data_IF_602602459050
#
_entry.id   IF_602602459050
#
_cell.length_a   1.000
_cell.length_b   1.000
_cell.length_c   1.000
_cell.angle_alpha   90.00
_cell.angle_beta   90.00
_cell.angle_gamma   90.00
#
_symmetry.space_group_name_H-M   'P 1'
#
loop_
_entity.id
_entity.type
_entity.pdbx_description
1 polymer ?
#
# COMPACT_ATOMS: atom_id res chain seq x y z
N UNK A 1 -4.21 -10.80 -2.22
CA UNK A 1 -3.17 -11.30 -1.58
C UNK A 1 -1.85 -11.95 -2.18
N UNK A 2 -1.53 -13.06 -3.14
CA UNK A 2 -0.01 -13.17 -3.76
C UNK A 2 0.33 -11.63 -4.11
N UNK A 3 -0.51 -10.80 -4.48
CA UNK A 3 0.25 -9.63 -4.85
C UNK A 3 1.10 -8.77 -4.10
N UNK A 4 0.13 -8.90 -2.54
CA UNK A 4 0.74 -8.25 -1.74
C UNK A 4 1.70 -9.26 -1.57
N UNK A 5 2.14 -10.87 -0.98
CA UNK A 5 3.29 -11.32 -0.23
C UNK A 5 4.10 -11.00 -1.17
N UNK A 6 4.21 -10.85 -2.45
CA UNK A 6 5.26 -10.73 -3.72
C UNK A 6 5.86 -9.89 -3.57
N UNK A 7 5.25 -8.57 -3.42
CA UNK A 7 5.82 -7.15 -2.96
C UNK A 7 6.46 -7.26 -1.63
N UNK A 8 5.79 -7.79 -0.46
CA UNK A 8 7.09 -8.34 0.92
C UNK A 8 7.99 -9.05 0.19
N UNK A 9 8.11 -9.64 -0.64
CA UNK A 9 9.17 -10.52 -0.70
C UNK A 9 10.37 -9.92 -1.74
N UNK A 10 10.34 -9.34 -2.12
CA UNK A 10 10.83 -8.38 -3.38
C UNK A 10 11.41 -7.49 -2.36
N UNK A 11 11.09 -6.43 -1.82
CA UNK A 11 11.35 -5.66 -0.58
C UNK A 11 11.65 -5.35 0.72
N UNK A 12 11.08 -6.39 1.19
CA UNK A 12 12.00 -6.62 2.89
C UNK A 12 12.19 -7.98 2.74
N UNK A 13 13.79 -7.78 3.95
CA UNK A 13 14.43 -8.74 4.26
C UNK A 13 14.43 -9.15 5.98
N UNK A 14 15.07 -9.56 6.40
CA UNK A 14 14.75 -10.05 7.79
C UNK A 14 15.81 -8.88 8.86
N UNK A 15 14.79 -8.31 9.32
CA UNK A 15 15.41 -7.26 10.84
C UNK A 15 15.06 -5.76 9.57
N UNK A 16 14.55 -5.67 8.71
CA UNK A 16 13.65 -4.56 7.97
C UNK A 16 12.92 -4.27 8.81
N UNK A 17 12.26 -2.64 8.47
CA UNK A 17 10.50 -2.19 9.53
C UNK A 17 9.98 -1.70 8.04
N UNK A 18 9.21 -2.25 8.19
CA UNK A 18 7.61 -1.86 7.29
C UNK A 18 6.86 -0.90 8.44
N UNK A 19 6.59 0.17 8.21
CA UNK A 19 5.64 1.06 8.42
C UNK A 19 3.99 0.62 7.55
N UNK A 20 3.02 0.67 8.56
CA UNK A 20 1.52 -0.11 7.92
C UNK A 20 0.45 0.87 8.49
N UNK A 21 -0.44 1.34 7.71
CA UNK A 21 -1.69 2.61 8.18
C UNK A 21 -2.76 0.91 8.65
N UNK A 22 -3.61 1.42 9.70
CA UNK A 22 -4.25 0.47 10.46
C UNK A 22 -5.42 1.11 11.15
N UNK A 23 -5.93 0.62 11.85
CA UNK A 23 -6.58 -1.00 11.17
C UNK A 23 -7.10 -1.48 10.11
N UNK A 24 -6.09 -2.50 9.22
CA UNK A 24 -6.09 -3.02 8.31
C UNK A 24 -6.42 -4.43 7.73
N UNK A 25 -6.88 -4.50 6.58
CA UNK A 25 -6.91 -6.09 6.85
C UNK A 25 -5.87 -6.83 6.82
N UNK A 26 -5.66 -8.13 7.59
CA UNK A 26 -4.70 -8.91 8.99
C UNK A 26 -3.72 -9.55 7.57
N UNK A 27 -3.48 -9.15 6.79
CA UNK A 27 -2.85 -10.24 5.98
C UNK A 27 -1.79 -9.86 5.47
N UNK A 28 -1.79 -8.34 5.39
CA UNK A 28 -0.21 -7.53 5.09
C UNK A 28 0.58 -7.81 6.44
N UNK A 29 0.02 -7.67 7.47
CA UNK A 29 0.91 -7.98 8.97
C UNK A 29 1.49 -9.58 8.46
N UNK A 30 0.58 -10.68 8.63
CA UNK A 30 1.34 -11.73 8.26
C UNK A 30 2.78 -12.11 6.88
N UNK A 31 2.46 -10.97 6.24
CA UNK A 31 3.32 -11.18 4.84
C UNK A 31 4.30 -10.59 5.18
N UNK A 32 4.79 -9.37 6.23
CA UNK A 32 5.32 -8.53 6.90
C UNK A 32 6.27 -9.44 7.67
N UNK A 33 5.82 -10.41 8.49
CA UNK A 33 6.45 -11.18 9.83
C UNK A 33 6.94 -12.70 8.69
N UNK A 34 6.22 -13.14 7.53
CA UNK A 34 6.83 -13.83 7.16
C UNK A 34 8.57 -13.68 6.68
N UNK A 35 8.72 -12.42 6.74
CA UNK A 35 9.88 -11.95 5.94
C UNK A 35 11.03 -11.99 7.38
N UNK A 36 10.11 -11.74 8.68
CA UNK A 36 10.92 -11.90 9.35
C UNK A 36 11.07 -10.09 9.95
N UNK A 37 10.73 -9.16 9.22
CA UNK A 37 10.87 -7.65 9.65
C UNK A 37 10.25 -7.43 10.57
N UNK A 38 10.39 -6.39 10.88
CA UNK A 38 9.54 -5.38 11.90
C UNK A 38 8.21 -4.08 11.26
N UNK A 39 7.22 -4.73 12.17
CA UNK A 39 6.07 -3.75 12.06
C UNK A 39 6.13 -2.61 13.00
N UNK A 40 5.79 -1.52 12.24
CA UNK A 40 5.51 -0.17 13.12
C UNK A 40 3.91 -0.01 12.48
N UNK A 41 3.20 0.12 13.51
CA UNK A 41 1.99 0.36 13.41
C UNK A 41 1.66 2.05 13.44
N UNK A 42 1.06 2.88 12.38
CA UNK A 42 0.24 3.93 12.59
C UNK A 42 -1.38 3.90 12.26
N UNK A 43 -1.73 4.05 13.60
CA UNK A 43 -3.60 4.00 13.25
C UNK A 43 -3.97 5.02 13.31
N UNK A 44 -5.10 4.72 12.01
CA UNK A 44 -5.93 5.53 12.16
C UNK A 44 -6.80 6.13 13.37
N UNK A 45 -7.17 7.22 13.58
CA UNK A 45 -7.67 7.63 14.62
C UNK A 45 -9.63 8.23 14.31
N UNK A 46 -10.35 7.70 15.36
CA UNK A 46 -12.00 7.44 14.95
C UNK A 46 -12.42 8.54 15.98
N UNK A 47 -13.20 9.73 15.85
CA UNK A 47 -14.08 11.16 15.81
C UNK A 47 -15.08 11.03 15.06
N UNK A 48 -16.40 10.47 14.90
CA UNK A 48 -17.54 10.47 14.23
C UNK A 48 -17.01 9.99 12.47
N UNK A 49 -15.99 9.89 12.12
CA UNK A 49 -15.04 9.58 10.95
C UNK A 49 -13.71 9.19 11.72
N UNK A 50 -13.20 7.99 10.34
CA UNK A 50 -12.16 7.38 10.25
C UNK A 50 -11.05 8.96 10.25
N UNK A 51 -10.02 9.07 10.88
CA UNK A 51 -8.88 10.52 9.87
C UNK A 51 -7.04 9.35 10.09
N UNK A 52 -6.50 10.26 9.52
CA UNK A 52 -5.43 9.73 9.51
C UNK A 52 -4.17 11.11 9.75
N UNK A 53 -3.40 11.20 11.41
CA UNK A 53 -2.78 12.03 11.42
C UNK A 53 -1.25 12.04 10.74
N UNK A 54 -0.63 12.86 9.91
CA UNK A 54 -0.08 12.85 8.65
C UNK A 54 1.04 13.13 9.35
N UNK A 55 1.36 13.54 10.11
CA UNK A 55 2.45 13.92 10.94
C UNK A 55 3.16 12.48 11.70
N UNK A 56 1.99 11.71 12.78
CA UNK A 56 2.10 10.69 12.84
C UNK A 56 2.96 9.77 12.12
N UNK A 57 2.15 9.35 10.89
CA UNK A 57 3.24 8.48 9.89
C UNK A 57 3.99 8.96 9.10
N UNK A 58 4.10 10.44 8.67
CA UNK A 58 5.79 11.02 8.04
C UNK A 58 6.53 11.11 9.60
N UNK A 59 6.24 11.04 10.62
CA UNK A 59 7.56 10.91 11.38
C UNK A 59 7.57 9.00 12.42
N UNK A 60 6.65 8.14 11.55
CA UNK A 60 7.06 7.00 12.03
C UNK A 60 8.04 5.83 10.53
N UNK A 61 7.77 6.98 9.60
CA UNK A 61 8.99 6.80 8.78
C UNK A 61 10.16 7.33 8.83
N UNK A 62 11.14 6.30 9.14
CA UNK A 62 12.26 6.42 9.16
C UNK A 62 13.63 6.08 8.25
N UNK A 63 14.86 6.26 8.73
CA UNK A 63 16.07 6.17 7.71
C UNK A 63 15.69 4.44 7.66
N UNK A 64 15.57 3.83 8.58
CA UNK A 64 15.57 2.24 8.45
C UNK A 64 14.15 1.63 7.94
N UNK A 65 13.10 2.61 7.56
CA UNK A 65 11.87 1.82 7.21
C UNK A 65 12.06 1.82 5.64
N UNK A 66 12.09 0.42 5.17
CA UNK A 66 11.86 -0.55 3.88
C UNK A 66 10.90 0.27 3.42
N UNK A 67 9.79 -0.14 3.61
CA UNK A 67 8.61 0.01 3.48
C UNK A 67 7.49 0.37 4.16
N UNK A 68 6.26 1.14 2.97
CA UNK A 68 5.35 1.95 3.80
C UNK A 68 4.07 1.18 3.17
N UNK A 69 2.86 0.58 3.95
CA UNK A 69 1.87 0.13 3.32
C UNK A 69 0.79 1.06 3.65
N UNK A 70 -0.45 1.47 3.01
CA UNK A 70 -1.52 1.71 2.97
C UNK A 70 -2.33 0.94 1.83
N UNK A 71 -3.84 1.04 2.57
CA UNK A 71 -4.97 0.40 2.28
C UNK A 71 -6.08 1.38 2.13
N UNK A 72 -5.75 2.56 0.54
CA UNK A 72 -7.30 3.36 0.69
C UNK A 72 -7.70 3.26 -0.58
N UNK A 73 -9.01 2.76 -0.61
CA UNK A 73 -10.24 2.65 -0.11
C UNK A 73 -9.51 1.74 1.25
N UNK A 74 -9.87 1.83 2.36
CA UNK A 74 -9.06 1.12 3.65
C UNK A 74 -10.53 -0.07 3.99
N UNK A 75 -10.21 -1.18 3.63
CA UNK A 75 -10.85 -1.96 4.65
C UNK A 75 -10.10 -2.63 6.11
N UNK A 76 -10.92 -2.54 6.83
CA UNK A 76 -12.14 -2.01 7.10
C UNK A 76 -12.93 -0.66 7.30
N UNK A 77 -12.59 0.33 7.47
CA UNK A 77 -12.52 1.66 8.10
C UNK A 77 -13.83 2.33 6.70
N UNK A 78 -13.45 1.91 5.76
CA UNK A 78 -13.37 2.81 4.31
C UNK A 78 -13.20 4.10 4.18
N UNK A 79 -12.12 4.52 5.07
CA UNK A 79 -11.41 5.84 5.25
C UNK A 79 -10.34 5.69 3.73
N UNK A 80 -10.50 6.78 3.60
CA UNK A 80 -9.35 6.87 2.17
C UNK A 80 -9.04 8.14 1.81
N UNK A 81 -7.74 7.99 1.41
CA UNK A 81 -6.69 9.28 1.09
C UNK A 81 -7.19 10.14 0.27
N UNK A 82 -7.00 12.01 0.25
CA UNK A 82 -7.35 12.75 -1.09
C UNK A 82 -5.58 12.82 -2.01
N UNK A 83 -6.00 13.54 -2.90
CA UNK A 83 -4.68 13.74 -3.97
C UNK A 83 -3.28 14.24 -3.23
N UNK A 84 -4.04 15.19 -1.74
CA UNK A 84 -2.83 16.34 -1.35
C UNK A 84 -2.14 15.18 -0.64
N UNK A 85 -2.77 14.74 0.01
CA UNK A 85 -2.26 13.67 1.31
C UNK A 85 -1.53 12.30 0.42
N UNK A 86 -1.76 11.80 -0.15
CA UNK A 86 -1.33 11.02 -1.45
C UNK A 86 0.14 11.96 -1.77
N UNK A 87 0.12 13.30 -2.18
CA UNK A 87 1.32 13.70 -2.61
C UNK A 87 2.25 14.15 -1.68
N UNK A 88 2.06 14.62 -0.41
CA UNK A 88 2.68 14.44 0.96
C UNK A 88 3.29 13.74 1.68
N UNK A 89 2.66 11.98 1.14
CA UNK A 89 3.30 10.47 1.31
C UNK A 89 4.17 10.57 0.66
N UNK A 90 3.63 10.53 -0.82
CA UNK A 90 4.96 10.29 -1.72
C UNK A 90 6.58 11.12 -1.88
N UNK A 91 5.76 12.26 -1.62
CA UNK A 91 7.31 12.95 -1.62
C UNK A 91 8.36 12.35 -0.57
N UNK A 92 7.51 12.05 0.75
CA UNK A 92 8.26 12.06 1.83
C UNK A 92 8.94 10.64 1.77
N UNK A 93 8.22 9.24 1.07
CA UNK A 93 8.90 8.05 0.85
C UNK A 93 9.92 8.18 -0.02
N UNK A 94 9.78 9.03 -0.81
CA UNK A 94 10.78 9.83 -2.26
C UNK A 94 12.01 10.01 -1.42
N UNK A 95 12.03 11.17 -0.26
CA UNK A 95 13.64 11.28 0.61
C UNK A 95 13.94 10.43 1.20
N UNK A 96 12.99 9.57 1.72
CA UNK A 96 13.61 8.89 2.74
C UNK A 96 13.87 7.27 1.70
N UNK A 97 13.77 7.29 0.78
CA UNK A 97 14.14 6.06 -0.21
C UNK A 97 13.63 4.49 0.30
N UNK A 98 12.62 4.60 0.76
CA UNK A 98 11.36 3.58 0.75
C UNK A 98 10.97 3.04 -0.05
N UNK A 99 10.02 1.80 -0.01
CA UNK A 99 8.86 0.99 -0.96
C UNK A 99 7.08 1.78 -0.48
N UNK A 100 6.77 2.23 -1.39
CA UNK A 100 5.39 2.64 -0.91
C UNK A 100 4.25 1.47 -1.55
N UNK A 101 4.18 1.02 -0.96
CA UNK A 101 3.07 -0.29 -1.17
C UNK A 101 1.65 -0.30 -1.21
N UNK A 102 0.81 0.85 -2.04
CA UNK A 102 -0.79 1.23 -1.86
C UNK A 102 -1.07 -0.45 -2.60
N UNK A 103 -2.17 -0.44 -1.69
CA UNK A 103 -3.15 -1.14 -1.65
C UNK A 103 -4.51 -1.00 -2.43
N UNK A 104 -4.54 -0.76 -3.44
CA UNK A 104 -6.24 0.33 -3.97
C UNK A 104 -7.21 -0.70 -4.79
N UNK A 105 -7.89 -2.24 -4.18
CA UNK A 105 -8.62 -2.59 -4.75
C UNK A 105 -10.16 -2.36 -4.43
N UNK A 106 -10.07 -1.31 -3.79
CA UNK A 106 -11.67 -0.78 -3.60
C UNK A 106 -11.35 0.53 -4.52
N UNK A 107 -10.84 1.18 -5.49
CA UNK A 107 -10.26 2.00 -5.99
C UNK A 107 -11.89 2.58 -6.34
N UNK A 108 -12.44 1.29 -7.19
CA UNK A 108 -14.03 2.01 -7.98
C UNK A 108 -15.31 2.05 -6.49
N UNK A 109 -14.68 1.24 -5.62
CA UNK A 109 -16.06 1.32 -4.76
C UNK A 109 -15.67 2.22 -3.49
N UNK A 110 -16.55 3.84 -4.50
CA UNK A 110 -16.55 5.06 -3.61
C UNK A 110 -17.94 5.31 -4.12
N UNK A 111 -18.59 6.54 -2.82
CA UNK A 111 -19.71 6.84 -2.68
C UNK A 111 -20.40 8.34 -3.59
N UNK A 112 -19.01 9.05 -4.06
CA UNK A 112 -19.22 9.97 -4.47
C UNK A 112 -17.98 9.90 -5.46
N UNK A 113 -18.16 10.31 -6.65
CA UNK A 113 -17.03 10.38 -7.90
C UNK A 113 -17.22 9.06 -8.58
N UNK A 114 -16.45 8.89 -9.68
CA UNK A 114 -16.26 7.47 -10.33
C UNK A 114 -14.77 6.26 -9.60
N UNK A 115 -14.55 7.15 -8.81
CA UNK A 115 -12.85 6.24 -8.19
C UNK A 115 -12.52 7.90 -7.51
N UNK A 116 -11.96 6.79 -6.41
CA UNK A 116 -10.46 7.10 -5.07
C UNK A 116 -9.60 7.49 -6.19
N UNK A 117 -9.23 8.95 -5.31
CA UNK A 117 -7.36 9.02 -5.55
C UNK A 117 -6.64 8.23 -5.96
N UNK A 118 -5.70 7.53 -6.88
CA UNK A 118 -4.45 7.16 -7.10
C UNK A 118 -3.26 7.31 -6.76
N UNK A 119 -2.43 6.59 -6.06
CA UNK A 119 -0.92 6.88 -6.47
C UNK A 119 -0.24 7.60 -7.77
N UNK A 120 -0.80 6.11 -8.29
CA UNK A 120 -0.34 6.58 -9.91
C UNK A 120 -0.63 7.72 -10.70
N UNK A 121 -1.90 8.47 -10.41
CA UNK A 121 -1.52 9.67 -10.85
C UNK A 121 -0.44 10.60 -10.56
N UNK A 122 0.28 10.70 -9.27
CA UNK A 122 0.81 11.52 -9.35
C UNK A 122 2.39 10.82 -8.81
N UNK A 123 3.05 9.37 -9.30
CA UNK A 123 4.20 8.98 -9.32
C UNK A 123 4.78 8.94 -11.06
N UNK A 124 5.88 8.93 -10.57
CA UNK A 124 7.03 8.93 -11.75
C UNK A 124 7.28 7.62 -12.19
N UNK A 125 7.92 7.35 -13.35
CA UNK A 125 8.03 5.82 -13.62
C UNK A 125 8.69 4.62 -12.74
N UNK A 126 9.97 5.57 -12.14
CA UNK A 126 11.11 5.32 -11.22
C UNK A 126 10.86 5.31 -10.07
N UNK A 127 9.71 5.79 -9.16
CA UNK A 127 9.43 5.86 -8.11
C UNK A 127 9.32 4.56 -7.32
N UNK A 128 10.04 4.36 -6.33
CA UNK A 128 9.80 3.44 -5.63
C UNK A 128 8.16 2.89 -4.89
N UNK A 129 7.19 2.93 -5.72
CA UNK A 129 6.07 2.73 -5.65
C UNK A 129 5.51 1.07 -6.43
N UNK A 130 4.83 0.37 -5.28
CA UNK A 130 3.84 -0.63 -6.26
C UNK A 130 2.46 -0.49 -5.92
N UNK A 131 1.69 -0.49 -6.80
CA UNK A 131 0.35 -0.34 -6.67
C UNK A 131 -0.76 -1.92 -7.09
N UNK A 132 -1.09 -2.26 -6.10
CA UNK A 132 -1.98 -3.19 -6.10
C UNK A 132 -3.71 -2.84 -5.93
N UNK A 133 -3.79 -3.85 -7.07
CA UNK A 133 -5.06 -3.90 -8.20
C UNK A 133 -5.84 -5.18 -8.11
N UNK A 134 -7.65 -5.16 -8.21
CA UNK A 134 -7.90 -6.76 -8.25
C UNK A 134 -9.25 -6.38 -9.03
N UNK A 135 -9.35 -6.86 -10.36
CA UNK A 135 -11.17 -7.01 -10.53
C UNK A 135 -12.16 -7.38 -9.51
N UNK A 136 -11.70 -8.59 -8.59
CA UNK A 136 -12.41 -8.87 -7.55
C UNK A 136 -13.35 -8.15 -6.51
N UNK A 137 -12.84 -6.99 -6.63
CA UNK A 137 -14.13 -5.94 -5.57
C UNK A 137 -14.15 -4.92 -6.74
N UNK A 138 -14.31 -4.27 -7.35
CA UNK A 138 -14.38 -3.27 -8.60
C UNK A 138 -15.60 -3.98 -9.38
N UNK A 139 -15.20 -5.12 -10.30
CA UNK A 139 -15.96 -5.52 -10.85
C UNK A 139 -17.09 -6.56 -10.41
N UNK A 140 -17.14 -7.02 -9.38
CA UNK A 140 -17.43 -7.93 -8.69
C UNK A 140 -17.02 -9.30 -9.01
N UNK A 141 -16.11 -9.93 -9.36
CA UNK A 141 -15.24 -10.70 -10.31
C UNK A 141 -14.49 -11.68 -8.65
N UNK A 142 -15.13 -12.04 -7.88
CA UNK A 142 -14.21 -12.43 -6.93
C UNK A 142 -13.60 -13.97 -6.94
N UNK A 143 -14.43 -14.67 -7.66
CA UNK A 143 -14.45 -15.93 -7.87
C UNK A 143 -12.74 -16.21 -9.29
N UNK A 144 -12.89 -15.10 -10.12
CA UNK A 144 -12.30 -14.90 -11.00
C UNK A 144 -10.53 -15.27 -10.80
N UNK A 145 -10.24 -14.53 -9.77
CA UNK A 145 -8.93 -14.59 -8.80
C UNK A 145 -7.93 -13.99 -10.02
N UNK A 146 -8.06 -12.78 -10.26
CA UNK A 146 -7.50 -12.01 -11.72
C UNK A 146 -7.45 -10.26 -10.36
N UNK A 147 -5.91 -10.00 -10.90
CA UNK A 147 -5.34 -8.63 -10.31
C UNK A 147 -4.16 -8.53 -10.24
N UNK A 148 -3.53 -7.44 -10.70
CA UNK A 148 -2.30 -6.84 -11.02
C UNK A 148 -1.74 -6.35 -9.95
N UNK A 149 -0.40 -5.60 -10.48
CA UNK A 149 0.64 -5.33 -9.50
C UNK A 149 0.98 -4.01 -10.90
N UNK A 150 0.82 -2.58 -10.36
CA UNK A 150 1.66 -1.41 -11.42
C UNK A 150 2.98 -1.50 -10.43
N UNK A 151 3.81 -1.43 -11.28
CA UNK A 151 5.57 -1.76 -10.44
C UNK A 151 6.42 -0.82 -11.76
N UNK A 152 7.40 0.04 -11.14
CA UNK A 152 8.57 0.08 -12.07
C UNK A 152 9.34 -0.92 -12.99
N UNK A 153 9.38 -0.65 -14.14
CA UNK A 153 10.11 -1.22 -15.15
C UNK A 153 11.05 -2.73 -14.87
N UNK A 154 11.66 -2.04 -13.86
CA UNK A 154 12.81 -2.30 -13.73
C UNK A 154 12.78 -4.27 -12.46
N UNK A 155 11.57 -3.51 -12.04
CA UNK A 155 11.14 -5.08 -11.43
C UNK A 155 10.64 -6.31 -11.96
N UNK A 156 10.25 -5.84 -13.51
CA UNK A 156 9.18 -6.91 -14.05
C UNK A 156 10.14 -8.52 -13.95
N UNK A 157 11.14 -8.80 -14.26
CA UNK A 157 11.66 -9.74 -14.63
C UNK A 157 11.94 -10.98 -13.26
N UNK A 158 12.09 -9.56 -12.03
CA UNK A 158 11.98 -10.01 -10.69
C UNK A 158 10.26 -10.41 -9.72
N UNK A 159 9.73 -10.16 -10.67
CA UNK A 159 7.93 -9.90 -10.37
C UNK A 159 7.97 -11.16 -11.04
N UNK A 160 7.92 -11.55 -12.33
CA UNK A 160 7.69 -12.72 -13.00
C UNK A 160 8.31 -13.69 -12.65
N UNK A 161 9.29 -14.31 -12.50
CA UNK A 161 10.14 -15.29 -11.44
C UNK A 161 9.10 -15.81 -10.36
N UNK A 162 9.00 -15.03 -9.54
CA UNK A 162 8.16 -15.25 -8.16
C UNK A 162 6.44 -15.45 -8.12
N UNK A 163 5.72 -15.27 -9.65
CA UNK A 163 4.30 -15.74 -9.81
C UNK A 163 4.32 -17.40 -10.58
N UNK A 164 5.44 -17.59 -11.32
CA UNK A 164 5.93 -18.88 -11.32
C UNK A 164 5.98 -20.07 -10.64
#
# INVERSE_FOLDING_TARGET
>A
MLGIKICCEIILEKGDEGVIVGPVWPNIRSSVVLREAVINEVSLEFDKTWTLDLNKLLNAITDKTKLVFINSPNNPTGWMLNSSEQQIILDHVRKKNCWLLADEVYHRIVYQGNASSSFLSLSEPDDKLLVINSSSKSFNMTGWRVGWITHPEYLGEHIAKLVQ
#
